data_IF_475555495750
#
_entry.id   IF_475555495750
#
_cell.length_a   1.000
_cell.length_b   1.000
_cell.length_c   1.000
_cell.angle_alpha   90.00
_cell.angle_beta   90.00
_cell.angle_gamma   90.00
#
_symmetry.space_group_name_H-M   'P 1'
#
loop_
_entity.id
_entity.type
_entity.pdbx_description
1 polymer ?
#
# COMPACT_ATOMS: atom_id res chain seq x y z
N UNK A 1 11.36 0.77 -12.41
CA UNK A 1 10.06 1.25 -11.03
C UNK A 1 9.24 0.27 -12.04
N UNK A 2 9.11 -1.31 -11.53
CA UNK A 2 7.65 -2.11 -11.91
C UNK A 2 6.78 -2.06 -10.87
N UNK A 3 5.80 -2.34 -11.69
CA UNK A 3 3.91 -1.97 -10.68
C UNK A 3 4.42 -2.56 -9.08
N UNK A 4 4.81 -3.54 -9.04
CA UNK A 4 5.58 -3.83 -7.84
C UNK A 4 5.77 -2.68 -6.81
N UNK A 5 7.22 -2.08 -7.74
CA UNK A 5 7.68 -0.99 -6.65
C UNK A 5 6.48 0.02 -6.44
N UNK A 6 5.55 0.29 -6.94
CA UNK A 6 5.20 1.19 -7.26
C UNK A 6 4.10 0.72 -5.71
N UNK A 7 3.78 -0.49 -6.01
CA UNK A 7 2.34 -0.69 -4.87
C UNK A 7 3.10 -0.60 -3.41
N UNK A 8 4.42 -1.40 -3.54
CA UNK A 8 5.36 -1.48 -2.41
C UNK A 8 5.19 0.32 -2.11
N UNK A 9 5.60 1.37 -2.22
CA UNK A 9 5.97 2.52 -2.35
C UNK A 9 4.26 3.40 -1.59
N UNK A 10 3.06 2.47 -2.46
CA UNK A 10 1.88 3.25 -2.53
C UNK A 10 1.79 2.79 -1.00
N UNK A 11 1.43 1.23 -0.86
CA UNK A 11 1.62 0.78 0.98
C UNK A 11 2.19 1.64 2.07
N UNK A 12 3.58 2.12 1.88
CA UNK A 12 3.83 2.69 2.69
C UNK A 12 3.49 4.27 3.00
N UNK A 13 2.74 4.88 2.07
CA UNK A 13 2.60 6.19 1.80
C UNK A 13 0.97 6.07 2.51
N UNK A 14 0.54 5.40 2.48
CA UNK A 14 -1.02 4.84 2.91
C UNK A 14 -1.14 4.73 4.52
N UNK A 15 0.06 3.75 4.82
CA UNK A 15 0.52 4.40 6.31
C UNK A 15 0.91 5.83 7.23
N UNK A 16 1.79 6.35 5.85
CA UNK A 16 2.26 7.39 6.38
C UNK A 16 0.24 8.16 7.16
N UNK A 17 -0.07 8.53 6.26
CA UNK A 17 -1.27 8.69 6.10
C UNK A 17 -2.21 8.73 7.26
N UNK A 18 -2.52 7.18 7.65
CA UNK A 18 -3.13 6.81 8.76
C UNK A 18 -2.68 6.98 9.65
N UNK A 19 -0.89 7.46 9.77
CA UNK A 19 -0.21 8.05 11.04
C UNK A 19 -0.51 9.65 11.36
N UNK A 20 -0.33 10.08 10.12
CA UNK A 20 -0.83 11.66 10.21
C UNK A 20 -2.30 11.75 11.03
N UNK A 21 -3.29 11.16 10.23
CA UNK A 21 -4.68 11.01 9.87
C UNK A 21 -5.53 10.63 12.02
N UNK A 22 -4.15 9.81 12.33
CA UNK A 22 -4.29 9.41 13.51
C UNK A 22 -3.97 10.27 14.54
N UNK A 23 -3.14 10.97 14.45
CA UNK A 23 -2.96 12.00 15.23
C UNK A 23 -3.49 13.45 15.48
N UNK A 24 -3.69 13.86 14.14
CA UNK A 24 -4.53 15.13 13.92
C UNK A 24 -5.88 15.12 14.23
N UNK A 25 -6.40 13.81 14.00
CA UNK A 25 -7.89 13.20 14.46
C UNK A 25 -8.48 13.56 13.89
N UNK A 26 -8.00 14.05 11.94
CA UNK A 26 -9.00 14.29 11.12
C UNK A 26 -8.66 13.38 9.75
N UNK A 27 -9.39 13.05 9.03
CA UNK A 27 -9.18 11.92 8.20
C UNK A 27 -9.04 13.11 6.92
N UNK A 28 -7.91 12.81 6.18
CA UNK A 28 -7.77 14.12 4.96
C UNK A 28 -8.75 13.51 3.34
N UNK A 29 -8.95 13.01 3.46
CA UNK A 29 -9.70 12.41 2.47
C UNK A 29 -11.34 12.50 2.00
N UNK A 30 -11.77 13.37 1.55
CA UNK A 30 -12.44 14.04 1.44
C UNK A 30 -13.31 15.44 1.62
N UNK A 31 -14.27 15.96 0.99
CA UNK A 31 -15.00 17.18 1.45
C UNK A 31 -15.89 17.08 2.84
N UNK A 32 -16.56 15.92 3.20
CA UNK A 32 -16.49 15.29 4.50
C UNK A 32 -15.45 14.85 5.00
N UNK A 33 -14.65 15.75 5.69
CA UNK A 33 -13.39 14.94 6.71
C UNK A 33 -14.34 14.46 8.00
N UNK A 34 -13.91 13.24 8.27
CA UNK A 34 -14.67 12.48 9.33
C UNK A 34 -13.63 13.11 10.43
N UNK A 35 -13.72 13.55 11.47
CA UNK A 35 -13.34 13.77 12.89
C UNK A 35 -13.77 12.89 14.22
N UNK A 36 -12.59 12.84 15.37
CA UNK A 36 -13.00 12.04 16.26
C UNK A 36 -13.80 12.95 16.83
N UNK A 37 -14.10 13.47 16.97
CA UNK A 37 -15.46 14.47 17.70
C UNK A 37 -16.74 14.28 17.19
N UNK A 38 -17.29 14.27 15.26
CA UNK A 38 -18.11 14.32 14.76
C UNK A 38 -18.74 13.38 14.80
N UNK A 39 -17.90 12.59 14.60
CA UNK A 39 -18.29 11.07 13.28
C UNK A 39 -16.84 9.97 13.87
N UNK A 40 -16.66 9.40 15.64
CA UNK A 40 -15.36 8.58 16.13
C UNK A 40 -15.75 7.49 15.23
N UNK A 41 -16.65 6.76 15.39
CA UNK A 41 -16.97 5.27 14.88
C UNK A 41 -16.34 5.61 13.33
N UNK A 42 -16.74 6.11 12.46
CA UNK A 42 -16.92 6.29 10.68
C UNK A 42 -15.27 6.53 10.77
N UNK A 43 -14.55 7.53 11.28
CA UNK A 43 -12.95 7.85 11.57
C UNK A 43 -12.23 6.81 12.03
N UNK A 44 -12.45 6.19 12.97
CA UNK A 44 -11.87 4.79 13.35
C UNK A 44 -11.91 3.83 11.86
N UNK A 45 -13.02 3.26 11.78
CA UNK A 45 -13.34 2.47 10.43
C UNK A 45 -12.55 2.97 9.47
N UNK A 46 -12.39 4.38 9.14
CA UNK A 46 -11.60 4.64 7.66
C UNK A 46 -9.91 4.37 8.01
N UNK A 47 -9.70 4.51 9.21
CA UNK A 47 -8.42 3.86 9.76
C UNK A 47 -7.90 2.56 9.34
N UNK A 48 -8.91 1.83 10.24
CA UNK A 48 -8.94 0.29 9.43
C UNK A 48 -8.77 0.02 8.21
N UNK A 49 -9.71 0.54 7.20
CA UNK A 49 -9.62 -0.08 6.21
C UNK A 49 -8.53 0.50 5.50
N UNK A 50 -7.87 2.13 5.87
CA UNK A 50 -6.34 2.35 5.22
C UNK A 50 -5.22 1.32 5.18
N UNK A 51 -5.77 1.20 6.94
CA UNK A 51 -4.77 -0.51 7.39
C UNK A 51 -4.55 -1.13 6.26
N UNK A 52 -6.16 -1.86 6.34
CA UNK A 52 -6.45 -3.12 5.67
C UNK A 52 -5.91 -2.95 3.88
N UNK A 53 -5.74 -1.85 3.05
CA UNK A 53 -5.77 -1.79 1.87
C UNK A 53 -4.39 -1.45 1.84
N UNK A 54 -3.27 -1.21 2.62
CA UNK A 54 -1.95 -0.96 2.49
C UNK A 54 -1.40 -2.84 3.09
N UNK A 55 -1.92 -3.13 3.62
CA UNK A 55 -1.17 -4.68 4.09
C UNK A 55 -1.86 -5.70 2.68
N UNK A 56 -3.02 -5.48 2.22
CA UNK A 56 -3.81 -5.92 1.04
C UNK A 56 -2.55 -5.56 -0.38
N UNK A 57 -2.69 -4.21 -0.50
CA UNK A 57 -1.65 -3.80 -1.70
C UNK A 57 -0.32 -4.25 -1.32
N UNK A 58 0.89 -4.22 -0.30
CA UNK A 58 1.69 -4.95 0.32
C UNK A 58 2.29 -6.54 -0.50
N UNK A 59 0.87 -7.27 0.02
CA UNK A 59 0.91 -8.74 0.24
C UNK A 59 0.86 -8.94 -1.92
N UNK A 60 0.07 -8.28 -2.33
CA UNK A 60 -0.23 -7.83 -3.76
C UNK A 60 0.97 -8.04 -4.63
N UNK A 61 1.50 -6.97 -4.39
CA UNK A 61 3.20 -6.26 -4.21
C UNK A 61 3.72 -7.42 -4.34
N UNK A 62 3.76 -7.86 -3.42
CA UNK A 62 5.16 -9.03 -3.04
C UNK A 62 4.82 -10.63 -4.36
N UNK A 63 3.31 -11.00 -4.49
CA UNK A 63 3.20 -12.06 -5.53
C UNK A 63 3.73 -11.37 -6.98
N UNK A 64 3.95 -10.31 -7.30
CA UNK A 64 4.13 -9.58 -8.25
C UNK A 64 5.35 -10.13 -8.77
N UNK A 65 6.29 -9.15 -7.67
CA UNK A 65 7.68 -9.88 -7.43
C UNK A 65 8.26 -11.05 -7.83
N UNK A 66 7.02 -11.86 -7.28
CA UNK A 66 7.41 -13.22 -7.44
C UNK A 66 7.45 -14.49 -8.63
N UNK A 67 6.33 -13.84 -9.38
CA UNK A 67 6.02 -14.00 -11.13
C UNK A 67 7.14 -13.25 -12.20
N UNK A 68 7.78 -12.35 -11.65
CA UNK A 68 8.93 -11.90 -12.50
C UNK A 68 9.93 -12.22 -12.29
N UNK A 69 10.42 -12.95 -11.45
CA UNK A 69 11.97 -13.29 -10.59
C UNK A 69 12.43 -14.99 -11.61
N UNK A 70 11.48 -15.58 -12.02
CA UNK A 70 11.81 -17.14 -12.51
C UNK A 70 12.28 -16.40 -14.45
N UNK A 71 11.61 -15.59 -14.84
CA UNK A 71 11.26 -15.00 -16.51
C UNK A 71 12.84 -14.37 -16.88
N UNK A 72 13.73 -13.58 -15.36
CA UNK A 72 15.02 -12.85 -15.82
C UNK A 72 15.94 -13.94 -15.09
N UNK A 73 15.29 -15.08 -14.88
CA UNK A 73 16.66 -16.23 -14.20
C UNK A 73 16.74 -17.26 -15.52
N UNK A 74 15.91 -17.37 -16.07
CA UNK A 74 16.02 -18.16 -17.32
C UNK A 74 16.60 -16.87 -18.33
N UNK A 75 15.90 -15.94 -18.61
CA UNK A 75 17.00 -15.26 -19.76
C UNK A 75 18.53 -14.87 -19.50
N UNK A 76 18.93 -14.75 -18.24
CA UNK A 76 20.13 -14.78 -18.03
C UNK A 76 21.04 -16.51 -17.93
N UNK A 77 20.37 -17.41 -17.71
CA UNK A 77 20.87 -18.63 -18.25
C UNK A 77 21.12 -18.80 -19.46
N UNK A 78 20.24 -18.59 -20.73
CA UNK A 78 19.89 -18.44 -21.83
C UNK A 78 21.16 -17.52 -22.53
N UNK A 79 21.52 -16.31 -22.34
CA UNK A 79 22.60 -15.40 -22.53
C UNK A 79 23.40 -15.74 -22.14
N UNK A 80 23.78 -16.61 -21.32
CA UNK A 80 25.52 -17.12 -20.36
C UNK A 80 25.64 -18.19 -21.29
N UNK A 81 24.76 -18.89 -21.66
CA UNK A 81 25.08 -20.12 -22.38
C UNK A 81 25.40 -19.89 -24.22
N UNK A 82 24.77 -18.96 -24.83
CA UNK A 82 25.82 -17.92 -25.91
C UNK A 82 27.25 -17.51 -26.05
#
# INVERSE_FOLDING_TARGET
MTIADAGILASVVIIAVVVVDWRRGVTGIGKARLTKERSPDKFWYALVLYINMAIFLFYASGQLMADEAPVEAEAQREMTKA
#
